data_IF_551188415003
#
_entry.id   IF_551188415003
#
_cell.length_a   1.000
_cell.length_b   1.000
_cell.length_c   1.000
_cell.angle_alpha   90.00
_cell.angle_beta   90.00
_cell.angle_gamma   90.00
#
_symmetry.space_group_name_H-M   'P 1'
#
loop_
_entity.id
_entity.type
_entity.pdbx_description
1 polymer ?
#
# COMPACT_ATOMS: atom_id res chain seq x y z
N UNK A 1 -20.96 -21.77 -12.11
CA UNK A 1 -21.45 -20.59 -11.69
C UNK A 1 -19.99 -19.74 -11.04
N UNK A 2 -19.54 -19.14 -12.31
CA UNK A 2 -18.14 -18.10 -11.80
C UNK A 2 -18.36 -16.81 -11.54
N UNK A 3 -18.23 -16.51 -9.83
CA UNK A 3 -18.47 -15.51 -9.59
C UNK A 3 -17.12 -14.01 -9.67
N UNK A 4 -15.97 -15.15 -10.37
CA UNK A 4 -15.06 -13.39 -10.49
C UNK A 4 -14.10 -14.00 -11.96
N UNK A 5 -13.72 -13.67 -13.17
CA UNK A 5 -13.21 -13.37 -14.05
C UNK A 5 -11.60 -12.72 -13.64
N UNK A 6 -10.62 -13.70 -13.69
CA UNK A 6 -9.15 -12.86 -14.20
C UNK A 6 -8.88 -12.73 -15.05
N UNK A 7 -8.58 -11.45 -15.80
CA UNK A 7 -8.27 -11.57 -17.59
C UNK A 7 -6.72 -11.51 -17.02
N UNK A 8 -5.25 -12.04 -17.12
CA UNK A 8 -4.31 -11.95 -16.79
C UNK A 8 -3.39 -11.59 -18.50
N UNK A 9 -3.99 -11.20 -19.62
CA UNK A 9 -3.52 -11.74 -20.65
C UNK A 9 -2.85 -10.45 -20.70
N UNK A 10 -1.50 -10.33 -21.39
CA UNK A 10 -0.63 -9.10 -21.06
C UNK A 10 -0.57 -8.53 -22.33
N UNK A 11 -0.32 -9.41 -23.24
CA UNK A 11 -0.24 -9.63 -24.50
C UNK A 11 -0.52 -10.81 -25.77
N UNK A 12 -1.15 -10.68 -27.06
CA UNK A 12 -1.50 -9.11 -27.43
C UNK A 12 -2.88 -8.40 -26.20
N UNK A 13 -2.60 -6.59 -26.85
CA UNK A 13 -3.56 -6.36 -25.81
C UNK A 13 -5.13 -6.06 -26.46
N UNK A 14 -5.30 -6.42 -27.86
CA UNK A 14 -6.57 -7.03 -28.26
C UNK A 14 -6.93 -8.25 -27.84
N UNK A 15 -6.13 -9.22 -27.39
CA UNK A 15 -6.80 -10.61 -26.62
C UNK A 15 -7.28 -10.04 -25.37
N UNK A 16 -6.67 -9.76 -24.62
CA UNK A 16 -7.01 -8.90 -23.58
C UNK A 16 -8.40 -8.29 -23.38
N UNK A 17 -8.39 -7.29 -24.30
CA UNK A 17 -9.64 -6.41 -24.30
C UNK A 17 -10.71 -7.57 -24.81
N UNK A 18 -10.69 -8.65 -25.76
CA UNK A 18 -11.31 -9.19 -26.36
C UNK A 18 -12.21 -9.95 -25.04
N UNK A 19 -11.08 -10.69 -24.53
CA UNK A 19 -11.53 -11.96 -23.08
C UNK A 19 -12.31 -10.60 -22.43
N UNK A 20 -12.02 -9.85 -22.09
CA UNK A 20 -12.67 -8.53 -20.78
C UNK A 20 -13.87 -8.31 -21.57
N UNK A 21 -14.05 -8.31 -23.06
CA UNK A 21 -15.76 -8.18 -23.01
C UNK A 21 -16.62 -8.74 -23.36
N UNK A 22 -15.91 -10.03 -23.57
CA UNK A 22 -16.57 -11.77 -23.88
C UNK A 22 -17.29 -11.89 -22.61
N UNK A 23 -16.11 -12.25 -21.65
CA UNK A 23 -16.74 -12.18 -19.67
C UNK A 23 -17.91 -11.22 -19.34
N UNK A 24 -17.76 -9.80 -19.61
CA UNK A 24 -18.70 -8.94 -19.18
C UNK A 24 -20.22 -9.02 -20.71
N UNK A 25 -20.12 -9.11 -21.68
CA UNK A 25 -21.21 -9.66 -22.25
C UNK A 25 -22.12 -10.76 -22.76
N UNK A 26 -20.93 -11.69 -22.18
CA UNK A 26 -22.02 -13.13 -22.31
C UNK A 26 -23.31 -12.95 -21.78
N UNK A 27 -24.28 -12.85 -22.90
CA UNK A 27 -25.58 -13.74 -22.34
C UNK A 27 -25.77 -15.01 -21.56
N UNK A 28 -26.28 -14.92 -20.21
CA UNK A 28 -26.47 -16.37 -19.62
C UNK A 28 -24.85 -16.92 -18.76
N UNK A 29 -24.02 -15.91 -18.58
CA UNK A 29 -22.75 -16.28 -17.96
C UNK A 29 -23.47 -15.18 -16.68
N UNK A 30 -23.14 -15.88 -14.91
CA UNK A 30 -23.24 -15.08 -13.81
C UNK A 30 -21.81 -14.49 -13.49
N UNK A 31 -20.82 -13.91 -14.47
CA UNK A 31 -19.75 -13.47 -14.04
C UNK A 31 -19.94 -12.03 -13.69
N UNK A 32 -20.12 -12.06 -12.23
CA UNK A 32 -20.12 -10.72 -11.43
C UNK A 32 -19.15 -9.60 -11.40
N UNK A 33 -17.98 -10.45 -11.51
CA UNK A 33 -16.96 -9.54 -11.24
C UNK A 33 -15.71 -9.47 -12.27
N UNK A 34 -15.13 -8.49 -13.08
CA UNK A 34 -13.83 -8.87 -14.48
C UNK A 34 -13.18 -8.36 -13.94
N UNK A 35 -11.51 -8.81 -13.47
CA UNK A 35 -10.52 -7.86 -12.87
C UNK A 35 -9.55 -8.36 -14.11
N UNK A 36 -9.20 -7.22 -14.96
CA UNK A 36 -8.19 -7.32 -15.99
C UNK A 36 -6.80 -6.54 -15.62
N UNK A 37 -6.03 -7.28 -16.29
CA UNK A 37 -4.37 -6.69 -15.91
C UNK A 37 -4.14 -5.89 -17.19
N UNK A 38 -3.76 -4.36 -17.04
CA UNK A 38 -3.14 -3.66 -18.05
C UNK A 38 -1.43 -3.54 -17.85
N UNK A 39 -1.37 -3.29 -19.41
CA UNK A 39 0.50 -3.25 -19.25
C UNK A 39 1.01 -1.94 -19.60
N UNK A 40 -0.64 -0.97 -20.08
CA UNK A 40 -0.18 0.60 -20.09
C UNK A 40 -1.42 1.21 -19.78
N UNK A 41 -1.06 2.76 -19.74
CA UNK A 41 -2.03 3.45 -19.19
C UNK A 41 -3.00 3.43 -20.37
N UNK A 42 -2.86 3.46 -22.07
CA UNK A 42 -4.07 3.23 -22.69
C UNK A 42 -4.68 2.11 -22.44
N UNK A 43 -3.81 1.12 -22.46
CA UNK A 43 -5.07 -0.26 -22.10
C UNK A 43 -5.81 -0.60 -20.97
N UNK A 44 -5.23 0.01 -19.88
CA UNK A 44 -6.04 0.25 -18.96
C UNK A 44 -7.61 1.57 -18.84
N UNK A 45 -7.09 1.69 -19.61
CA UNK A 45 -8.52 2.96 -20.12
C UNK A 45 -9.55 2.22 -21.09
N UNK A 46 -8.78 1.29 -21.99
CA UNK A 46 -9.87 0.30 -22.85
C UNK A 46 -10.54 -0.65 -21.85
N UNK A 47 -9.55 -1.26 -21.23
CA UNK A 47 -9.81 -2.42 -20.28
C UNK A 47 -11.60 -2.10 -19.41
N UNK A 48 -11.51 -0.73 -18.64
CA UNK A 48 -12.50 0.33 -18.23
C UNK A 48 -13.68 0.47 -18.68
N UNK A 49 -13.27 1.02 -20.35
CA UNK A 49 -14.69 1.12 -20.91
C UNK A 49 -14.76 -0.09 -21.57
N UNK A 50 -14.38 -1.03 -22.06
CA UNK A 50 -15.02 -2.82 -22.01
C UNK A 50 -15.43 -3.24 -21.35
N UNK A 51 -16.00 -2.47 -19.95
CA UNK A 51 -16.21 -3.37 -18.62
C UNK A 51 -16.16 -3.69 -17.33
N UNK A 52 -14.52 -3.92 -17.50
CA UNK A 52 -13.71 -4.25 -16.74
C UNK A 52 -14.10 -3.65 -15.16
N UNK A 53 -14.49 -4.54 -13.85
CA UNK A 53 -15.17 -3.73 -12.89
C UNK A 53 -13.61 -3.74 -12.06
N UNK A 54 -12.66 -4.26 -12.20
CA UNK A 54 -10.91 -3.69 -11.25
C UNK A 54 -9.92 -3.87 -12.69
N UNK A 55 -9.26 -2.85 -12.85
CA UNK A 55 -7.69 -3.09 -13.75
C UNK A 55 -6.89 -2.63 -13.00
N UNK A 56 -6.23 -4.05 -12.60
CA UNK A 56 -4.74 -3.88 -11.91
C UNK A 56 -3.58 -3.91 -13.31
N UNK A 57 -2.67 -2.64 -12.33
CA UNK A 57 -1.37 -2.30 -13.58
C UNK A 57 -0.18 -2.45 -12.66
N UNK A 58 -0.04 -3.86 -12.77
CA UNK A 58 1.25 -4.80 -11.77
C UNK A 58 2.93 -3.41 -11.82
N UNK A 59 3.15 -3.31 -13.16
CA UNK A 59 4.45 -2.33 -13.36
C UNK A 59 4.15 -1.53 -12.59
N UNK A 60 3.24 -0.52 -12.75
CA UNK A 60 2.88 0.86 -12.00
C UNK A 60 2.84 0.70 -10.59
N UNK A 61 2.56 -0.68 -10.11
CA UNK A 61 2.63 -0.38 -8.97
C UNK A 61 3.94 -0.57 -7.73
N UNK A 62 4.70 -1.64 -8.80
CA UNK A 62 6.25 -1.86 -8.49
C UNK A 62 6.91 -0.45 -8.84
N UNK A 63 6.90 -0.12 -9.76
CA UNK A 63 7.58 1.10 -9.97
C UNK A 63 7.23 2.05 -8.75
N UNK A 64 6.13 2.51 -8.30
CA UNK A 64 5.44 3.33 -6.96
C UNK A 64 6.40 2.55 -5.82
N UNK A 65 6.03 1.52 -5.99
CA UNK A 65 6.62 0.60 -4.32
C UNK A 65 8.18 1.24 -4.73
N UNK A 66 8.93 0.89 -5.67
CA UNK A 66 10.42 1.17 -5.52
C UNK A 66 10.74 2.75 -5.51
N UNK A 67 10.11 3.36 -5.92
CA UNK A 67 10.14 5.24 -5.99
C UNK A 67 9.90 5.49 -4.22
N UNK A 68 9.47 4.72 -4.05
CA UNK A 68 9.28 4.97 -1.60
C UNK A 68 10.50 4.04 -1.57
N UNK A 69 10.87 2.89 -1.56
CA UNK A 69 11.76 2.39 -1.05
C UNK A 69 12.70 3.67 -1.23
N UNK A 70 13.26 3.78 -2.32
CA UNK A 70 14.83 4.66 -2.62
C UNK A 70 14.69 6.26 -2.01
N UNK A 71 13.22 6.85 -1.59
CA UNK A 71 13.26 8.00 -1.39
C UNK A 71 13.10 7.66 0.34
N UNK A 72 12.20 6.85 0.83
CA UNK A 72 12.18 6.48 2.13
C UNK A 72 12.54 4.86 2.32
N UNK A 73 14.37 5.11 2.72
CA UNK A 73 14.53 3.66 3.30
C UNK A 73 14.35 2.96 4.22
N UNK A 74 13.58 3.18 5.02
CA UNK A 74 12.98 2.75 6.42
C UNK A 74 11.77 2.90 6.61
N UNK A 75 11.21 3.14 4.86
CA UNK A 75 9.44 2.42 5.20
C UNK A 75 9.80 1.02 4.85
N UNK A 76 8.43 0.18 5.17
CA UNK A 76 8.58 -0.95 4.80
C UNK A 76 7.68 -1.17 4.38
N UNK A 77 6.01 -1.08 5.03
CA UNK A 77 5.07 -1.14 4.16
C UNK A 77 4.34 0.15 4.57
N UNK A 78 3.50 0.76 3.53
CA UNK A 78 2.03 1.68 3.66
C UNK A 78 0.70 1.14 3.56
N UNK A 79 -0.22 1.15 4.44
CA UNK A 79 -1.44 1.16 4.10
C UNK A 79 -2.62 2.52 3.60
N UNK A 80 -2.46 3.09 2.65
CA UNK A 80 -3.94 4.42 2.66
C UNK A 80 -4.97 4.10 3.48
N UNK A 81 -5.44 4.72 3.83
CA UNK A 81 -7.07 4.39 4.55
C UNK A 81 -7.82 5.67 3.85
N UNK A 82 -7.51 6.73 3.27
CA UNK A 82 -8.37 7.51 2.65
C UNK A 82 -7.11 8.50 1.85
N UNK A 83 -7.43 9.78 0.90
CA UNK A 83 -6.80 10.28 0.04
C UNK A 83 -5.89 11.38 0.65
N UNK A 84 -5.88 11.32 1.89
CA UNK A 84 -4.69 12.24 2.71
C UNK A 84 -4.76 11.16 4.25
N UNK A 85 -4.93 10.30 4.91
CA UNK A 85 -4.45 9.38 5.53
C UNK A 85 -4.17 8.38 5.39
N UNK A 86 -2.75 7.73 6.29
CA UNK A 86 -2.39 6.77 5.99
C UNK A 86 -1.91 5.61 7.21
N UNK A 87 -1.56 4.63 7.33
CA UNK A 87 -0.39 3.70 8.16
C UNK A 87 0.46 3.28 7.61
N UNK A 88 1.50 3.95 8.22
CA UNK A 88 2.86 3.62 7.75
C UNK A 88 3.89 2.60 8.78
N UNK A 89 4.29 1.19 8.15
CA UNK A 89 5.61 0.76 9.09
C UNK A 89 6.58 1.04 8.74
N UNK A 90 7.42 1.61 9.50
CA UNK A 90 9.05 2.17 9.11
C UNK A 90 9.78 1.39 10.34
N UNK A 91 11.17 1.25 10.11
CA UNK A 91 12.19 0.93 10.87
C UNK A 91 12.69 2.37 11.80
N UNK A 92 12.74 2.03 13.05
CA UNK A 92 13.20 3.01 14.51
C UNK A 92 14.03 3.92 13.61
N UNK A 93 14.12 4.87 13.43
CA UNK A 93 15.44 5.91 12.79
C UNK A 93 16.39 5.80 13.89
N UNK A 94 17.87 5.88 13.81
CA UNK A 94 18.86 6.48 14.46
C UNK A 94 18.73 7.15 15.36
N UNK A 95 18.14 7.97 14.98
CA UNK A 95 17.97 9.28 16.08
C UNK A 95 16.90 8.96 17.15
N UNK A 96 15.83 7.79 16.90
CA UNK A 96 14.90 7.28 17.93
C UNK A 96 15.48 6.42 18.78
N UNK A 97 16.32 5.60 18.44
CA UNK A 97 17.31 4.66 19.12
C UNK A 97 17.23 4.60 20.81
N UNK A 98 17.25 4.21 21.22
CA UNK A 98 17.49 4.57 23.12
C UNK A 98 16.46 5.92 23.52
N UNK A 99 15.78 5.80 22.79
CA UNK A 99 14.24 7.17 23.97
C UNK A 99 13.16 6.29 23.81
N UNK A 100 12.59 7.00 24.81
CA UNK A 100 10.94 6.45 24.90
C UNK A 100 10.04 7.02 24.42
N UNK A 101 9.06 6.53 23.92
CA UNK A 101 7.72 7.13 23.23
C UNK A 101 7.11 8.60 24.14
N UNK A 102 7.53 8.74 25.27
CA UNK A 102 7.10 9.71 25.91
C UNK A 102 8.05 10.76 25.73
N UNK A 103 9.33 10.39 25.61
CA UNK A 103 10.42 11.30 25.52
C UNK A 103 10.23 11.70 23.54
N UNK A 104 10.22 11.16 22.96
CA UNK A 104 9.51 11.21 21.28
C UNK A 104 8.47 12.14 21.36
N UNK A 105 7.54 11.85 22.27
CA UNK A 105 6.18 13.05 21.87
C UNK A 105 5.90 12.93 20.38
N UNK A 106 5.69 11.87 19.63
CA UNK A 106 5.36 11.90 18.25
C UNK A 106 4.30 12.33 17.89
N UNK A 107 3.41 12.31 18.62
CA UNK A 107 1.96 13.36 18.19
C UNK A 107 2.38 14.76 18.56
N UNK A 108 3.22 14.97 19.23
CA UNK A 108 2.75 16.36 19.67
C UNK A 108 4.40 17.01 18.60
N UNK A 109 5.27 16.39 18.36
CA UNK A 109 6.30 16.50 17.14
C UNK A 109 6.00 16.57 15.69
N UNK A 110 5.47 15.47 15.59
CA UNK A 110 5.26 15.28 14.03
C UNK A 110 3.62 14.61 14.13
N UNK A 111 2.94 14.84 14.84
CA UNK A 111 1.28 15.02 14.64
C UNK A 111 1.07 13.10 14.21
N UNK A 112 1.57 12.35 14.46
CA UNK A 112 1.38 10.83 14.31
C UNK A 112 1.28 9.94 15.33
N UNK A 113 0.56 9.01 15.61
CA UNK A 113 -0.11 8.06 16.57
C UNK A 113 0.77 6.94 16.51
N UNK A 114 1.17 6.39 17.34
CA UNK A 114 1.74 5.17 17.71
C UNK A 114 1.19 4.13 17.47
N UNK A 115 0.60 3.01 16.64
CA UNK A 115 -0.07 1.99 16.88
C UNK A 115 0.48 0.62 17.11
N UNK A 116 1.73 0.56 16.76
CA UNK A 116 2.77 -0.82 17.54
C UNK A 116 4.14 -0.39 17.40
N UNK A 117 4.80 -0.86 18.39
CA UNK A 117 6.13 -0.97 18.31
C UNK A 117 7.42 -2.51 18.81
N UNK A 118 8.38 -2.17 18.43
CA UNK A 118 9.29 -3.40 18.70
C UNK A 118 9.83 -4.27 17.45
N UNK A 119 10.77 -5.36 17.45
CA UNK A 119 10.87 -6.05 17.11
C UNK A 119 9.92 -6.57 15.60
N UNK A 120 10.26 -6.53 14.76
CA UNK A 120 9.12 -7.08 13.24
C UNK A 120 8.37 -8.66 14.00
N UNK A 121 8.93 -9.21 13.93
CA UNK A 121 8.60 -10.76 14.86
C UNK A 121 7.78 -11.01 16.19
N UNK A 122 7.64 -9.69 16.61
CA UNK A 122 7.22 -9.36 18.10
C UNK A 122 6.11 -8.05 18.46
N UNK A 123 5.73 -7.74 17.86
CA UNK A 123 4.81 -6.29 17.58
C UNK A 123 4.20 -6.09 18.67
N UNK A 124 4.55 -5.39 19.64
CA UNK A 124 3.68 -4.32 20.81
C UNK A 124 2.83 -3.76 20.74
N UNK A 125 1.40 -4.14 20.31
CA UNK A 125 0.06 -3.27 19.83
C UNK A 125 -0.08 -2.37 21.10
N UNK A 126 0.19 -0.73 20.94
CA UNK A 126 -0.11 0.87 21.57
C UNK A 126 0.57 0.25 23.03
N UNK A 127 1.77 0.22 22.46
CA UNK A 127 2.94 0.33 23.73
C UNK A 127 2.73 1.43 24.35
N UNK A 128 2.96 1.34 25.90
CA UNK A 128 3.28 2.02 26.39
C UNK A 128 3.98 3.46 26.67
N UNK A 129 4.07 4.82 26.90
CA UNK A 129 4.77 5.82 26.89
C UNK A 129 6.14 5.55 27.26
N UNK A 130 6.49 4.71 28.40
CA UNK A 130 7.72 4.56 28.89
C UNK A 130 8.56 3.39 27.73
N UNK A 131 7.85 2.37 26.40
CA UNK A 131 8.30 1.62 25.71
C UNK A 131 9.73 2.23 24.95
N UNK A 132 10.65 1.98 25.20
CA UNK A 132 11.86 2.72 24.40
C UNK A 132 12.55 1.78 23.01
N UNK A 133 12.26 2.38 22.30
CA UNK A 133 12.73 2.38 20.82
C UNK A 133 14.22 1.42 21.10
N UNK A 134 14.64 0.37 20.28
CA UNK A 134 15.85 -0.35 20.05
C UNK A 134 16.17 -0.04 18.69
N UNK A 135 17.52 -0.09 18.51
CA UNK A 135 17.91 -0.44 17.17
C UNK A 135 17.15 -2.06 16.75
N UNK A 136 16.79 -1.96 15.14
CA UNK A 136 16.26 -3.09 14.17
C UNK A 136 14.69 -3.45 14.74
N UNK A 137 14.06 -2.43 15.67
CA UNK A 137 12.80 -2.47 16.03
C UNK A 137 12.04 -1.87 14.73
N UNK A 138 10.26 -2.05 14.86
CA UNK A 138 9.94 -1.30 13.79
C UNK A 138 8.80 -0.34 14.26
N UNK A 139 8.28 0.50 13.81
CA UNK A 139 7.12 1.15 14.52
C UNK A 139 6.75 1.56 13.36
N UNK A 140 4.86 1.47 13.67
CA UNK A 140 3.80 1.36 12.97
C UNK A 140 3.00 2.74 13.80
N UNK A 141 3.25 3.59 12.73
CA UNK A 141 2.44 4.71 12.79
C UNK A 141 1.18 4.96 11.73
N UNK A 142 0.20 5.98 12.18
CA UNK A 142 -1.00 6.17 11.80
C UNK A 142 -0.91 8.22 12.21
N UNK A 143 -1.52 8.81 11.03
CA UNK A 143 -1.02 10.21 10.50
C UNK A 143 -1.47 10.27 9.44
N UNK A 144 -1.47 11.71 9.45
CA UNK A 144 -1.82 12.56 7.21
C UNK A 144 -0.53 12.23 6.55
N UNK A 145 -0.82 11.76 5.69
CA UNK A 145 0.76 11.37 4.75
C UNK A 145 1.60 12.71 5.05
N UNK A 146 1.61 13.83 4.87
CA UNK A 146 2.23 14.87 4.90
C UNK A 146 2.94 14.54 6.19
N UNK A 147 2.11 14.91 7.23
CA UNK A 147 3.00 14.66 8.36
C UNK A 147 3.71 13.08 8.68
N UNK A 148 3.51 12.82 7.94
CA UNK A 148 4.39 11.17 8.21
C UNK A 148 5.87 10.94 7.38
N UNK A 149 5.43 11.63 6.42
CA UNK A 149 6.50 12.15 5.48
C UNK A 149 7.65 13.14 6.05
N UNK A 150 7.30 13.93 7.30
CA UNK A 150 8.47 14.48 7.92
C UNK A 150 8.97 13.88 9.26
N UNK A 151 8.41 12.39 8.97
CA UNK A 151 9.27 11.61 10.22
C UNK A 151 11.12 10.98 9.38
N UNK A 152 12.24 11.26 10.61
CA UNK A 152 13.14 11.09 10.23
C UNK A 152 13.04 9.40 9.00
N UNK A 153 13.98 10.04 8.08
CA UNK A 153 14.70 8.64 7.24
C UNK A 153 15.48 7.78 7.74
N UNK A 154 16.52 7.97 8.22
CA UNK A 154 17.96 7.62 8.98
C UNK A 154 17.76 7.75 10.72
#
# INVERSE_FOLDING_TARGET
DMDTVVVAISEPIEASITATLIAKDSEGTRVRRVIARATSDLHEKMLKRVGADRVVFPSRMQGERLGLELVRPNLMERLELDELNSIEEIKVPERFVGLSLRDLNLRKNYRVNVLAAGPAADLMVNPSASHVLMEGHVLVVMGLTDDLQNLPRT
#
